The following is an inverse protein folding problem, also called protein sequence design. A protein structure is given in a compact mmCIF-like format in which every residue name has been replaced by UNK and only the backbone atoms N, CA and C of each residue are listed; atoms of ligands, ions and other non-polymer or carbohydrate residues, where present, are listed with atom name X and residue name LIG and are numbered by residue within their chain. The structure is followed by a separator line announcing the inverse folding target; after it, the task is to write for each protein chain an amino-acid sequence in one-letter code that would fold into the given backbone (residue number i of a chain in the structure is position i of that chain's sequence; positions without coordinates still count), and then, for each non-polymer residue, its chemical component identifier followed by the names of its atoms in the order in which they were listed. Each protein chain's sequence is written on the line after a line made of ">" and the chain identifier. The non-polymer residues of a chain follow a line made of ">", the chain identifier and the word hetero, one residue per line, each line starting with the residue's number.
data_IF_482360607962
#
_entry.id   IF_482360607962
#
_cell.length_a   1.000
_cell.length_b   1.000
_cell.length_c   1.000
_cell.angle_alpha   90.00
_cell.angle_beta   90.00
_cell.angle_gamma   90.00
#
_symmetry.space_group_name_H-M   'P 1'
#
loop_
_entity.id
_entity.type
_entity.pdbx_description
1 polymer ?
#
# COMPACT_ATOMS: atom_id res chain seq x y z
N UNK A 1 0.72 -0.54 -36.00
CA UNK A 1 -0.16 -1.85 -34.86
C UNK A 1 0.20 -1.40 -33.19
N UNK A 2 -0.80 -0.52 -32.53
CA UNK A 2 -0.30 -0.37 -31.47
C UNK A 2 -0.43 -1.51 -31.16
N UNK A 3 0.51 -1.95 -29.73
CA UNK A 3 0.75 -2.98 -29.32
C UNK A 3 -0.67 -3.22 -28.10
N UNK A 4 -0.61 -4.54 -28.19
CA UNK A 4 -2.02 -4.57 -27.23
C UNK A 4 -1.86 -4.07 -25.99
N UNK A 5 -2.19 -3.84 -25.14
CA UNK A 5 -1.49 -2.76 -23.95
C UNK A 5 -2.58 -4.22 -22.99
N UNK A 6 -1.38 -4.92 -22.47
CA UNK A 6 -2.01 -5.68 -21.39
C UNK A 6 -2.41 -4.95 -20.03
N UNK A 7 -3.65 -5.64 -19.52
CA UNK A 7 -4.27 -5.19 -18.42
C UNK A 7 -3.61 -4.79 -17.15
N UNK A 8 -2.15 -4.50 -17.47
CA UNK A 8 -1.06 -4.55 -16.32
C UNK A 8 -1.48 -3.16 -15.23
N UNK A 9 -2.30 -2.14 -15.66
CA UNK A 9 -2.81 -1.01 -15.00
C UNK A 9 -4.01 -1.53 -14.15
N UNK A 10 -4.69 -2.77 -14.34
CA UNK A 10 -5.98 -2.62 -13.97
C UNK A 10 -5.34 -3.99 -13.10
N UNK A 11 -4.03 -5.13 -13.43
CA UNK A 11 -3.67 -6.01 -12.42
C UNK A 11 -3.22 -5.14 -11.01
N UNK A 12 -2.47 -4.15 -11.31
CA UNK A 12 -1.93 -3.85 -10.35
C UNK A 12 -2.55 -2.85 -9.31
N UNK A 13 -3.80 -2.45 -9.67
CA UNK A 13 -4.80 -2.16 -8.51
C UNK A 13 -5.66 -3.19 -7.87
N UNK A 14 -5.77 -4.48 -8.57
CA UNK A 14 -6.45 -5.29 -8.19
C UNK A 14 -5.63 -5.58 -6.81
N UNK A 15 -4.39 -6.36 -6.96
CA UNK A 15 -3.66 -6.37 -6.40
C UNK A 15 -3.32 -5.64 -5.12
N UNK A 16 -3.40 -3.96 -5.51
CA UNK A 16 -3.75 -3.63 -4.12
C UNK A 16 -4.38 -3.33 -3.45
N UNK A 17 -5.61 -3.77 -4.36
CA UNK A 17 -6.92 -3.85 -3.61
C UNK A 17 -6.72 -4.99 -2.61
N UNK A 18 -6.25 -6.36 -3.53
CA UNK A 18 -6.05 -7.24 -2.32
C UNK A 18 -5.22 -7.63 -1.13
N UNK A 19 -4.19 -6.45 -1.46
CA UNK A 19 -3.06 -6.71 -0.19
C UNK A 19 -3.94 -5.86 1.34
N UNK A 20 -4.92 -4.54 0.74
CA UNK A 20 -5.30 -3.80 1.35
C UNK A 20 -6.19 -4.47 2.05
N UNK A 21 -7.43 -5.12 1.75
CA UNK A 21 -8.12 -6.27 2.38
C UNK A 21 -7.59 -7.35 3.07
N UNK A 22 -6.63 -7.95 2.48
CA UNK A 22 -6.27 -8.86 3.48
C UNK A 22 -5.66 -8.30 4.92
N UNK A 23 -4.86 -6.90 5.60
CA UNK A 23 -5.01 -6.56 6.21
C UNK A 23 -5.88 -5.86 7.28
N UNK A 24 -6.99 -5.31 6.13
CA UNK A 24 -8.21 -4.71 7.32
C UNK A 24 -8.89 -6.53 7.99
N UNK A 25 -9.29 -7.28 6.55
CA UNK A 25 -9.97 -8.67 7.11
C UNK A 25 -9.19 -9.81 7.90
N UNK A 26 -8.05 -10.26 7.34
CA UNK A 26 -7.54 -10.83 8.62
C UNK A 26 -5.85 -10.19 9.51
N UNK A 27 -5.16 -9.13 9.03
CA UNK A 27 -4.36 -8.78 10.24
C UNK A 27 -4.74 -7.90 11.12
N UNK A 28 -5.26 -6.80 10.35
CA UNK A 28 -6.13 -6.17 11.87
C UNK A 28 -6.86 -6.85 12.92
N UNK A 29 -7.87 -7.64 12.76
CA UNK A 29 -8.51 -8.45 13.68
C UNK A 29 -7.83 -9.11 14.67
N UNK A 30 -6.71 -9.99 13.90
CA UNK A 30 -5.15 -11.22 14.75
C UNK A 30 -5.12 -10.02 15.66
N UNK A 31 -4.51 -9.33 14.92
CA UNK A 31 -3.77 -7.67 15.75
C UNK A 31 -4.34 -7.50 17.28
N UNK A 32 -5.86 -6.87 17.25
CA UNK A 32 -6.26 -6.55 18.15
C UNK A 32 -7.09 -7.67 18.76
N UNK A 33 -7.42 -9.05 18.70
CA UNK A 33 -7.34 -10.14 19.64
C UNK A 33 -6.41 -10.42 20.31
N UNK A 34 -5.28 -10.14 20.08
CA UNK A 34 -4.21 -10.19 20.81
C UNK A 34 -3.32 -9.08 21.53
N UNK A 35 -3.93 -8.08 21.42
CA UNK A 35 -3.76 -6.36 21.92
C UNK A 35 -1.97 -6.24 21.13
N UNK A 36 -1.86 -5.97 19.78
CA UNK A 36 -0.92 -5.50 19.14
C UNK A 36 -1.42 -4.06 19.11
N UNK A 37 -2.48 -3.42 18.90
CA UNK A 37 -3.08 -2.28 19.04
C UNK A 37 -3.88 -1.90 20.25
N UNK A 38 -3.37 -2.57 21.71
CA UNK A 38 -3.84 -1.70 22.93
C UNK A 38 -2.72 -1.09 22.83
N UNK A 39 -2.91 0.33 23.77
CA UNK A 39 -1.85 1.49 24.07
C UNK A 39 -2.28 0.53 26.05
N UNK A 40 -2.97 -0.03 26.72
CA UNK A 40 -2.94 0.02 27.69
C UNK A 40 -2.29 -1.70 28.48
N UNK A 41 -1.87 -2.93 27.25
CA UNK A 41 -1.93 -3.74 27.73
C UNK A 41 -0.94 -4.25 26.57
N UNK A 42 0.38 -4.81 27.28
CA UNK A 42 1.14 -5.54 26.16
C UNK A 42 1.24 -6.82 25.76
N UNK A 43 1.58 -6.79 23.83
CA UNK A 43 1.30 -7.56 22.86
C UNK A 43 1.42 -8.91 23.90
N UNK A 44 0.72 -9.93 23.87
CA UNK A 44 0.90 -11.54 24.04
C UNK A 44 2.44 -11.69 23.25
N UNK A 45 3.04 -12.07 24.36
CA UNK A 45 5.03 -12.69 24.01
C UNK A 45 4.96 -13.68 23.07
N UNK A 46 4.07 -14.81 23.12
CA UNK A 46 3.68 -16.01 21.87
C UNK A 46 2.92 -15.82 20.78
N UNK A 47 2.14 -14.77 20.87
CA UNK A 47 2.06 -14.17 19.30
C UNK A 47 2.39 -13.41 18.72
N UNK A 48 3.73 -12.67 19.31
CA UNK A 48 4.55 -11.86 18.60
C UNK A 48 4.95 -12.10 17.35
N UNK A 49 5.53 -13.96 17.19
CA UNK A 49 5.86 -14.37 16.21
C UNK A 49 5.21 -15.20 15.18
N UNK A 50 3.96 -15.41 15.70
CA UNK A 50 2.67 -15.49 14.99
C UNK A 50 2.25 -14.25 13.72
N UNK A 51 1.94 -13.51 14.62
CA UNK A 51 1.56 -12.32 14.32
C UNK A 51 2.83 -11.42 12.86
N UNK A 52 4.05 -11.77 13.27
CA UNK A 52 5.02 -11.11 12.58
C UNK A 52 4.92 -12.00 11.09
N UNK A 53 4.90 -12.97 11.37
CA UNK A 53 5.02 -14.31 10.01
C UNK A 53 3.82 -13.68 9.26
N UNK A 54 2.23 -13.30 9.96
CA UNK A 54 1.30 -12.82 8.89
C UNK A 54 1.27 -11.60 8.29
N UNK A 55 2.18 -10.30 9.23
CA UNK A 55 2.02 -9.10 7.97
C UNK A 55 3.34 -9.02 7.34
N UNK A 56 4.34 -9.41 8.30
CA UNK A 56 5.43 -9.03 7.21
C UNK A 56 5.77 -9.65 5.65
N UNK A 57 5.92 -10.93 5.59
CA UNK A 57 5.90 -11.34 4.10
C UNK A 57 5.21 -11.10 3.32
N UNK A 58 3.61 -11.07 3.50
CA UNK A 58 2.48 -10.33 3.04
C UNK A 58 2.80 -8.64 2.66
N UNK A 59 3.73 -7.94 3.12
CA UNK A 59 4.57 -6.56 3.00
C UNK A 59 5.59 -6.85 1.85
N UNK A 60 6.39 -7.75 2.07
CA UNK A 60 7.90 -8.03 1.54
C UNK A 60 6.93 -8.38 -0.23
N UNK A 61 6.10 -9.21 0.00
CA UNK A 61 5.42 -9.79 -1.82
C UNK A 61 4.77 -8.94 -2.28
N UNK A 62 4.09 -7.67 -1.43
CA UNK A 62 3.34 -6.84 -2.13
C UNK A 62 4.72 -5.72 -2.79
N UNK A 63 5.65 -5.28 -2.13
CA UNK A 63 7.20 -4.39 -2.34
C UNK A 63 7.67 -4.82 -3.67
N UNK A 64 7.72 -6.27 -3.80
CA UNK A 64 8.40 -6.73 -4.88
C UNK A 64 7.14 -6.89 -5.82
N UNK A 65 6.39 -7.16 -5.43
CA UNK A 65 5.16 -7.00 -6.59
C UNK A 65 4.93 -5.57 -7.50
N UNK A 66 5.10 -4.77 -6.74
CA UNK A 66 5.28 -3.31 -6.97
C UNK A 66 6.09 -2.79 -7.88
N UNK A 67 7.40 -3.35 -6.68
CA UNK A 67 8.66 -2.74 -7.93
C UNK A 67 8.63 -3.72 -9.12
N UNK A 68 8.52 -4.92 -9.35
CA UNK A 68 8.69 -5.36 -10.67
C UNK A 68 7.36 -4.70 -11.76
N UNK A 69 6.16 -4.09 -11.32
CA UNK A 69 5.18 -3.80 -12.55
C UNK A 69 4.75 -2.52 -12.01
N UNK A 70 5.68 -1.36 -11.57
CA UNK A 70 5.59 -0.04 -11.09
C UNK A 70 5.57 0.27 -12.57
N UNK A 71 6.60 0.05 -13.05
CA UNK A 71 7.20 0.80 -14.25
C UNK A 71 6.52 0.37 -15.73
N UNK A 72 5.81 -0.67 -15.41
CA UNK A 72 4.88 -1.06 -16.23
C UNK A 72 4.06 -0.60 -17.08
N UNK A 73 3.40 0.27 -15.46
CA UNK A 73 1.93 0.85 -15.52
C UNK A 73 2.62 2.20 -16.75
N UNK A 74 1.51 2.11 -17.61
CA UNK A 74 1.38 3.44 -19.12
C UNK A 74 0.34 4.82 -18.90
N UNK A 75 -1.26 3.90 -18.13
CA UNK A 75 -2.22 4.81 -17.66
C UNK A 75 -2.92 4.48 -16.46
N UNK A 76 -3.70 5.30 -16.15
CA UNK A 76 -3.96 5.33 -14.87
C UNK A 76 -3.13 5.73 -13.70
N UNK A 77 -1.96 5.95 -13.80
CA UNK A 77 -1.18 6.31 -12.58
C UNK A 77 -1.55 7.20 -12.05
N UNK A 78 -2.28 8.78 -12.44
CA UNK A 78 -2.75 9.00 -10.95
C UNK A 78 -3.56 8.51 -10.07
N UNK A 79 -4.41 7.13 -10.06
CA UNK A 79 -5.34 6.27 -9.45
C UNK A 79 -3.86 5.05 -8.89
N UNK A 80 -3.06 4.90 -9.65
CA UNK A 80 -2.25 3.45 -9.31
C UNK A 80 -1.33 4.18 -8.04
N UNK A 81 -0.61 5.31 -8.54
CA UNK A 81 0.93 5.69 -7.40
C UNK A 81 0.22 5.96 -6.32
N UNK A 82 -1.05 7.03 -6.31
CA UNK A 82 -1.78 7.51 -4.83
C UNK A 82 -1.94 5.88 -4.05
N UNK A 83 -2.48 5.02 -4.57
CA UNK A 83 -2.85 3.55 -3.76
C UNK A 83 -2.02 2.89 -3.37
N UNK A 84 -0.69 3.01 -3.88
CA UNK A 84 0.41 2.25 -3.93
C UNK A 84 0.73 2.69 -2.73
N UNK A 85 1.25 4.00 -3.11
CA UNK A 85 2.26 4.50 -1.70
C UNK A 85 1.29 5.00 -0.74
N UNK A 86 -0.04 4.83 -0.47
CA UNK A 86 -1.21 4.71 0.59
C UNK A 86 -0.96 3.07 1.08
N UNK A 87 -0.73 2.04 0.77
CA UNK A 87 -0.79 0.80 1.19
C UNK A 87 0.30 0.37 1.67
N UNK A 88 1.08 0.71 0.98
CA UNK A 88 2.90 1.12 1.49
C UNK A 88 3.18 1.64 2.72
N UNK A 89 3.20 2.35 3.04
CA UNK A 89 3.40 3.60 4.59
C UNK A 89 2.14 2.18 5.32
N UNK A 90 0.50 2.32 4.77
CA UNK A 90 -0.49 1.68 6.31
C UNK A 90 -0.03 0.37 6.15
N UNK A 91 0.38 -0.18 5.50
CA UNK A 91 0.83 -1.77 5.68
C UNK A 91 2.08 -1.77 6.54
N UNK A 92 3.08 -1.04 6.22
CA UNK A 92 4.15 -0.67 6.95
C UNK A 92 4.21 -0.43 8.19
N UNK A 93 2.74 0.35 8.61
CA UNK A 93 2.67 0.53 9.96
C UNK A 93 1.97 -0.48 10.65
N UNK A 94 1.12 -1.18 10.18
CA UNK A 94 0.66 -2.70 10.56
C UNK A 94 1.79 -3.38 11.17
N UNK A 95 2.52 -3.69 9.90
CA UNK A 95 3.83 -4.43 10.50
C UNK A 95 4.67 -4.59 11.75
N UNK A 96 4.95 -2.78 12.25
CA UNK A 96 5.48 -1.90 13.17
C UNK A 96 4.87 -2.11 14.67
N UNK A 97 3.46 -2.42 14.31
CA UNK A 97 2.68 -3.30 15.46
C UNK A 97 3.47 -4.44 16.54
N UNK A 98 3.77 -5.27 15.67
CA UNK A 98 4.03 -6.55 16.33
C UNK A 98 5.62 -6.22 17.04
N UNK A 99 6.08 -4.87 16.52
CA UNK A 99 7.43 -4.80 17.77
C UNK A 99 6.72 -3.65 18.83
N UNK A 100 6.23 -2.65 18.25
CA UNK A 100 5.89 -1.36 19.31
C UNK A 100 4.83 -1.68 20.08
N UNK A 101 3.74 -2.84 19.34
CA UNK A 101 2.41 -3.22 20.10
C UNK A 101 1.69 -1.22 20.08
N UNK A 102 0.54 -1.15 21.01
CA UNK A 102 -0.06 0.23 20.62
C UNK A 102 0.81 1.15 20.60
N UNK A 103 1.92 1.29 20.49
CA UNK A 103 2.64 2.54 20.48
C UNK A 103 2.64 2.91 18.73
N UNK A 104 2.57 2.30 17.90
CA UNK A 104 1.91 2.40 16.74
C UNK A 104 1.14 3.46 16.31
N UNK A 105 -0.30 3.87 16.98
CA UNK A 105 -1.08 5.14 17.18
C UNK A 105 -0.57 6.22 17.07
N UNK A 106 0.84 6.40 18.47
CA UNK A 106 1.74 7.65 18.04
C UNK A 106 2.30 8.00 16.49
N UNK A 107 2.46 6.43 16.11
CA UNK A 107 3.43 6.76 14.83
C UNK A 107 2.17 7.00 13.33
N UNK A 108 1.27 6.65 13.69
CA UNK A 108 -0.57 6.98 12.51
C UNK A 108 -0.35 8.48 12.98
N UNK A 109 -0.54 9.40 13.84
CA UNK A 109 -0.55 10.81 14.05
C UNK A 109 0.65 11.37 13.68
N UNK A 110 1.96 10.98 13.84
CA UNK A 110 3.42 11.71 12.86
C UNK A 110 3.22 11.14 11.32
N UNK A 111 3.15 9.58 10.59
CA UNK A 111 3.08 9.22 9.14
C UNK A 111 2.13 9.85 8.88
N UNK A 112 0.44 10.14 9.17
CA UNK A 112 -0.23 9.81 8.68
C UNK A 112 -0.36 11.08 7.75
N UNK A 113 0.00 12.41 8.10
CA UNK A 113 0.29 13.46 7.67
C UNK A 113 1.12 13.75 6.42
N UNK A 114 2.21 13.20 6.60
CA UNK A 114 3.54 12.71 5.80
C UNK A 114 2.84 11.68 4.67
N UNK A 115 2.06 10.91 4.74
CA UNK A 115 1.46 9.66 3.80
C UNK A 115 0.34 10.73 3.11
N UNK A 116 -0.35 11.59 3.99
CA UNK A 116 -1.48 11.87 2.97
C UNK A 116 -0.83 13.06 1.83
N UNK A 117 0.50 13.81 2.48
CA UNK A 117 0.89 14.75 1.28
C UNK A 117 1.83 13.78 0.42
N UNK A 118 2.66 12.99 0.78
CA UNK A 118 3.10 12.05 -0.36
C UNK A 118 1.88 11.81 -1.02
N UNK A 119 0.48 11.10 -1.04
CA UNK A 119 -0.29 10.32 -1.74
C UNK A 119 -0.97 11.46 -2.47
N UNK A 120 -1.26 13.06 -2.22
CA UNK A 120 -1.06 14.24 -2.79
C UNK A 120 -0.50 14.60 -4.06
N UNK A 121 0.89 14.17 -3.50
CA UNK A 121 2.15 14.55 -4.75
C UNK A 121 1.81 13.35 -5.93
N UNK A 122 2.07 12.21 -4.97
CA UNK A 122 1.56 11.45 -6.03
C UNK A 122 0.66 10.94 -7.34
N UNK A 123 -0.47 11.60 -6.11
CA UNK A 123 -1.77 11.78 -7.44
C UNK A 123 -1.22 12.69 -8.31
N UNK A 124 -0.87 13.82 -8.00
CA UNK A 124 -0.27 14.88 -8.84
C UNK A 124 0.43 14.69 -9.88
N UNK A 125 1.61 13.78 -9.91
CA UNK A 125 2.49 13.66 -10.84
C UNK A 125 1.58 12.35 -11.64
N UNK A 126 1.24 11.70 -11.26
CA UNK A 126 0.17 10.58 -12.04
C UNK A 126 -0.69 11.38 -12.94
N UNK A 127 -1.30 12.30 -12.43
CA UNK A 127 -2.37 13.22 -13.20
C UNK A 127 -0.88 13.53 -14.47
N UNK A 128 -0.48 14.38 -13.71
CA UNK A 128 0.28 15.40 -15.18
C UNK A 128 0.58 14.11 -16.13
N UNK A 129 1.50 12.76 -15.46
CA UNK A 129 2.20 11.94 -16.75
C UNK A 129 0.88 11.36 -17.37
N UNK A 130 -0.34 11.01 -16.91
CA UNK A 130 -1.12 10.44 -17.68
C UNK A 130 -2.19 11.67 -18.87
N UNK A 131 -2.32 12.99 -18.06
CA UNK A 131 -2.51 13.81 -19.02
C UNK A 131 -1.38 14.37 -20.44
N UNK A 132 -0.07 13.73 -20.26
CA UNK A 132 0.70 13.88 -21.44
C UNK A 132 0.60 12.65 -22.57
N UNK A 133 0.65 11.42 -21.38
CA UNK A 133 -0.09 10.51 -22.52
C UNK A 133 -1.21 10.50 -23.64
N UNK A 134 -2.26 10.86 -23.02
CA UNK A 134 -3.09 11.47 -23.50
C UNK A 134 -3.11 12.46 -24.95
N UNK A 135 -2.34 13.20 -24.34
CA UNK A 135 -2.21 14.23 -25.20
C UNK A 135 -0.94 14.41 -26.46
N UNK A 136 -0.05 13.02 -26.50
CA UNK A 136 0.78 12.52 -27.26
C UNK A 136 -0.52 11.18 -28.21
N UNK A 137 -1.04 10.68 -27.32
CA UNK A 137 -2.32 9.58 -28.35
C UNK A 137 -3.25 10.67 -29.04
N UNK A 138 -3.84 11.64 -28.65
CA UNK A 138 -4.17 12.69 -29.62
C UNK A 138 -3.58 13.09 -30.85
N UNK A 139 -2.33 13.58 -30.57
CA UNK A 139 -1.39 14.33 -31.87
C UNK A 139 -0.64 12.98 -32.72
N UNK A 140 -0.84 11.55 -32.62
CA UNK A 140 -1.02 10.83 -33.37
C UNK A 140 -1.95 10.32 -34.30
N UNK A 141 -3.74 11.06 -34.19
CA UNK A 141 -4.41 10.91 -34.89
C UNK A 141 -4.94 11.91 -35.58
#
# INVERSE_FOLDING_TARGET
>A
MAPARKNTDFYMLAASAAAFLYFIFIAIPYGDSHNFFSEASVPEGNQVWPYFLLTTPALILYLIFIFKWIRRIHFLRWLNYPVIIFNVNFIFLICLSAFNGGTVFWLIFITGPVSLLLTGIFFTIGLIKDLKFLRAAKEQK
#
